data_IF_461545551920
#
_entry.id   IF_461545551920
#
_cell.length_a   1.000
_cell.length_b   1.000
_cell.length_c   1.000
_cell.angle_alpha   90.00
_cell.angle_beta   90.00
_cell.angle_gamma   90.00
#
_symmetry.space_group_name_H-M   'P 1'
#
loop_
_entity.id
_entity.type
_entity.pdbx_description
1 polymer ?
#
# COMPACT_ATOMS: atom_id res chain seq x y z
N UNK A 1 -29.15 32.17 8.63
CA UNK A 1 -27.89 32.65 8.28
C UNK A 1 -26.61 31.81 8.36
N UNK A 2 -26.55 30.66 7.74
CA UNK A 2 -25.36 29.94 7.74
C UNK A 2 -24.45 30.14 7.47
N UNK A 3 -23.20 30.95 8.14
CA UNK A 3 -21.92 31.11 8.06
C UNK A 3 -21.15 30.53 6.63
N UNK A 4 -20.96 30.87 5.85
CA UNK A 4 -20.08 30.73 4.41
C UNK A 4 -18.90 30.92 5.46
N UNK A 5 -18.28 29.46 6.01
CA UNK A 5 -16.80 29.19 6.02
C UNK A 5 -15.88 29.24 4.96
N UNK A 6 -15.44 30.45 4.71
CA UNK A 6 -14.50 30.29 3.57
C UNK A 6 -13.40 29.75 4.59
N UNK A 7 -12.81 29.15 4.56
CA UNK A 7 -11.86 28.30 5.23
C UNK A 7 -10.64 29.25 4.34
N UNK A 8 -10.45 29.85 5.60
CA UNK A 8 -9.23 30.69 5.15
C UNK A 8 -7.92 30.39 5.64
N UNK A 9 -7.48 29.70 6.27
CA UNK A 9 -6.49 29.19 7.15
C UNK A 9 -5.38 28.02 7.05
N UNK A 10 -5.73 27.04 5.47
CA UNK A 10 -4.77 26.35 5.22
C UNK A 10 -4.55 25.54 4.10
N UNK A 11 -4.17 25.01 2.82
CA UNK A 11 -4.33 24.73 2.04
C UNK A 11 -4.23 23.10 2.26
N UNK A 12 -5.06 21.80 1.36
CA UNK A 12 -5.51 20.78 1.62
C UNK A 12 -4.07 20.04 1.57
N UNK A 13 -3.38 20.43 0.85
CA UNK A 13 -1.56 19.70 1.19
C UNK A 13 -1.19 19.84 2.81
N UNK A 14 -1.14 21.01 3.48
CA UNK A 14 -1.55 21.34 4.52
C UNK A 14 -2.23 20.53 5.68
N UNK A 15 -3.78 20.38 5.77
CA UNK A 15 -4.32 19.24 6.04
C UNK A 15 -3.70 17.93 5.73
N UNK A 16 -2.96 16.95 4.89
CA UNK A 16 -2.08 16.15 4.88
C UNK A 16 -0.87 16.03 6.00
N UNK A 17 -0.23 17.13 6.14
CA UNK A 17 1.34 17.32 6.83
C UNK A 17 0.76 17.31 7.92
N UNK A 18 -0.50 17.89 8.45
CA UNK A 18 -0.95 17.82 9.90
C UNK A 18 -0.91 16.35 10.31
N UNK A 19 -0.84 15.34 9.79
CA UNK A 19 -0.87 13.88 9.81
C UNK A 19 0.45 13.55 10.09
N UNK A 20 1.31 14.43 9.71
CA UNK A 20 3.25 13.82 10.15
C UNK A 20 3.32 15.02 10.95
N UNK A 21 3.61 14.08 12.22
CA UNK A 21 4.53 14.81 13.63
C UNK A 21 5.90 15.45 13.00
N UNK A 22 5.80 16.97 12.90
CA UNK A 22 7.34 17.19 12.16
C UNK A 22 8.67 17.07 13.35
N UNK A 23 8.14 17.26 14.57
CA UNK A 23 9.11 17.05 15.67
C UNK A 23 9.74 15.46 15.37
N UNK A 24 8.76 14.54 15.43
CA UNK A 24 9.08 13.70 15.47
C UNK A 24 9.85 13.33 14.05
N UNK A 25 9.58 13.40 13.23
CA UNK A 25 10.66 12.98 11.82
C UNK A 25 11.68 13.92 11.37
N UNK A 26 11.67 15.23 12.67
CA UNK A 26 13.07 15.68 12.27
C UNK A 26 14.29 15.04 13.50
N UNK A 27 13.56 14.30 14.90
CA UNK A 27 14.56 13.30 15.46
C UNK A 27 14.47 12.55 14.66
N UNK A 28 14.20 11.52 14.02
CA UNK A 28 14.38 10.38 12.90
C UNK A 28 15.31 10.30 12.09
N UNK A 29 14.99 11.71 11.19
CA UNK A 29 15.99 12.48 10.35
C UNK A 29 17.17 12.72 11.26
N UNK A 30 17.77 13.04 12.47
CA UNK A 30 18.49 13.16 13.11
C UNK A 30 19.28 12.00 13.44
N UNK A 31 19.05 10.98 13.76
CA UNK A 31 19.03 9.46 14.23
C UNK A 31 19.72 8.88 13.09
N UNK A 32 19.14 9.00 11.77
CA UNK A 32 18.97 8.28 10.55
C UNK A 32 20.31 8.85 9.80
N UNK A 33 20.41 10.54 9.69
CA UNK A 33 21.11 11.03 9.20
C UNK A 33 21.83 12.06 9.47
N UNK A 34 23.55 10.53 9.34
CA UNK A 34 24.81 11.46 10.07
C UNK A 34 25.02 12.86 9.80
N UNK A 35 24.83 13.62 8.89
CA UNK A 35 25.13 14.69 8.29
C UNK A 35 23.77 15.94 8.23
N UNK A 36 22.76 15.33 8.88
CA UNK A 36 21.80 15.95 9.04
C UNK A 36 22.16 17.52 10.00
N UNK A 37 22.54 17.33 11.00
CA UNK A 37 23.67 18.48 11.42
C UNK A 37 24.28 19.89 10.74
N UNK A 38 24.44 19.36 9.67
CA UNK A 38 25.20 20.58 8.71
C UNK A 38 24.48 20.99 7.39
N UNK A 39 23.12 20.46 7.33
CA UNK A 39 22.24 20.44 6.50
C UNK A 39 21.80 22.25 6.45
N UNK A 40 21.50 23.15 6.08
CA UNK A 40 21.03 24.74 6.56
C UNK A 40 19.76 24.76 5.72
N UNK A 41 19.41 24.53 4.82
CA UNK A 41 18.17 24.58 3.87
C UNK A 41 17.39 23.37 3.57
N UNK A 42 17.94 22.07 3.30
CA UNK A 42 17.08 20.91 2.10
C UNK A 42 17.43 19.88 3.54
N UNK A 43 16.66 20.16 5.05
CA UNK A 43 16.58 19.00 5.85
C UNK A 43 15.81 18.09 5.30
N UNK A 44 15.75 16.85 6.44
CA UNK A 44 15.10 15.70 6.08
C UNK A 44 13.82 15.63 6.02
N UNK A 45 13.24 16.12 6.81
CA UNK A 45 11.55 16.86 6.64
C UNK A 45 11.27 17.87 5.50
N UNK A 46 11.89 18.77 5.17
CA UNK A 46 11.86 19.40 3.98
C UNK A 46 11.63 18.49 2.63
N UNK A 47 12.90 17.52 2.48
CA UNK A 47 13.21 16.45 1.38
C UNK A 47 11.94 16.04 1.40
N UNK A 48 11.26 15.04 2.45
CA UNK A 48 9.72 14.42 2.45
C UNK A 48 8.82 15.23 2.60
N UNK A 49 8.85 16.48 2.56
CA UNK A 49 7.65 17.63 1.96
C UNK A 49 7.65 17.66 0.79
N UNK A 50 8.88 18.00 0.20
CA UNK A 50 8.88 18.19 -1.43
C UNK A 50 8.81 16.77 -2.15
N UNK A 51 9.26 15.56 -1.92
CA UNK A 51 9.07 14.68 -2.46
C UNK A 51 7.45 14.19 -2.51
N UNK A 52 6.85 14.43 -1.71
CA UNK A 52 5.33 14.17 -0.67
C UNK A 52 4.73 14.70 -2.15
N UNK A 53 5.13 16.15 -2.09
CA UNK A 53 3.72 17.23 -3.33
C UNK A 53 4.19 16.75 -4.79
N UNK A 54 5.42 16.18 -5.03
CA UNK A 54 5.35 15.74 -6.23
C UNK A 54 4.99 14.49 -6.69
N UNK A 55 4.56 13.57 -6.05
CA UNK A 55 4.18 12.18 -5.92
C UNK A 55 2.44 12.60 -5.81
N UNK A 56 2.07 13.65 -5.11
CA UNK A 56 0.31 13.93 -4.96
C UNK A 56 0.14 14.98 -6.07
N UNK A 57 1.24 15.29 -6.48
CA UNK A 57 0.60 15.92 -7.82
C UNK A 57 0.70 15.66 -9.03
N UNK A 58 1.45 14.07 -8.94
CA UNK A 58 1.60 13.15 -10.07
C UNK A 58 2.58 13.54 -10.95
N UNK A 59 3.42 14.48 -10.27
CA UNK A 59 4.74 14.52 -11.62
C UNK A 59 5.58 13.53 -12.17
N UNK A 60 5.87 13.27 -13.06
CA UNK A 60 6.72 12.35 -13.84
C UNK A 60 8.65 13.01 -13.72
N UNK A 61 8.64 14.05 -13.78
CA UNK A 61 10.10 13.82 -13.30
C UNK A 61 10.23 15.63 -11.91
N UNK A 62 11.88 15.57 -12.16
CA UNK A 62 12.08 16.88 -11.10
C UNK A 62 11.96 17.96 -11.70
N UNK A 63 12.09 17.90 -12.76
CA UNK A 63 11.88 19.09 -13.42
C UNK A 63 10.53 19.05 -13.40
N UNK A 64 9.45 18.48 -13.54
CA UNK A 64 7.77 18.89 -13.03
C UNK A 64 7.99 19.33 -11.73
N UNK A 65 8.16 18.97 -10.92
CA UNK A 65 8.21 19.07 -9.57
C UNK A 65 8.70 20.00 -9.27
N UNK A 66 9.74 21.20 -10.05
CA UNK A 66 10.79 22.19 -10.05
C UNK A 66 9.14 23.03 -10.57
N UNK A 67 9.10 23.22 -11.85
CA UNK A 67 8.39 23.78 -12.38
C UNK A 67 6.87 23.89 -11.48
N UNK A 68 6.28 23.04 -10.88
CA UNK A 68 5.28 23.29 -9.97
C UNK A 68 5.38 23.93 -8.68
N UNK A 69 6.69 23.92 -8.04
CA UNK A 69 6.82 24.52 -6.81
C UNK A 69 7.11 25.79 -7.38
N UNK A 70 7.66 26.50 -8.85
CA UNK A 70 7.90 27.54 -9.11
C UNK A 70 6.10 28.07 -8.92
N UNK A 71 5.40 27.23 -9.84
CA UNK A 71 4.01 28.15 -10.06
C UNK A 71 3.46 28.11 -8.58
N UNK A 72 3.43 27.14 -7.39
CA UNK A 72 2.94 27.86 -6.52
C UNK A 72 3.57 27.98 -4.71
N UNK A 73 4.89 28.98 -5.71
CA UNK A 73 5.59 29.36 -4.42
C UNK A 73 5.24 30.03 -3.17
N UNK A 74 4.18 30.76 -3.72
CA UNK A 74 3.50 31.56 -2.77
C UNK A 74 2.69 31.07 -1.84
N UNK A 75 2.25 29.69 -1.78
CA UNK A 75 1.39 28.72 -1.32
C UNK A 75 2.11 27.99 -0.48
N UNK A 76 3.51 27.61 -1.27
CA UNK A 76 4.68 26.95 -0.75
C UNK A 76 5.14 27.45 0.58
N UNK A 77 5.42 28.65 0.40
CA UNK A 77 5.70 29.57 2.02
C UNK A 77 5.00 29.35 2.96
N UNK A 78 3.70 29.05 3.09
CA UNK A 78 2.57 28.66 3.91
C UNK A 78 3.13 27.08 4.73
N UNK A 79 3.33 26.54 4.07
CA UNK A 79 4.34 25.09 4.59
C UNK A 79 5.53 24.78 4.89
N UNK A 80 6.47 26.82 5.67
CA UNK A 80 7.80 26.65 5.70
C UNK A 80 8.62 26.26 4.44
N UNK A 81 8.08 26.31 3.37
CA UNK A 81 9.17 26.04 2.22
C UNK A 81 9.77 27.85 1.64
N UNK A 82 10.44 28.04 2.37
CA UNK A 82 10.96 29.38 2.03
C UNK A 82 12.22 29.54 1.41
N UNK A 83 12.46 28.70 0.20
CA UNK A 83 13.44 28.89 -1.06
C UNK A 83 12.92 27.89 -2.12
N UNK A 84 13.69 27.79 -3.40
CA UNK A 84 13.35 27.42 -4.23
C UNK A 84 14.44 26.16 -4.37
N UNK A 85 14.04 24.94 -4.06
CA UNK A 85 14.80 23.55 -4.46
C UNK A 85 15.36 23.39 -5.55
N UNK A 86 16.35 23.55 -5.95
CA UNK A 86 16.38 22.84 -7.39
C UNK A 86 16.99 21.39 -7.66
N UNK A 87 16.34 21.51 -9.24
CA UNK A 87 16.58 19.73 -9.76
C UNK A 87 17.53 19.76 -9.21
N UNK A 88 18.54 19.32 -9.64
CA UNK A 88 20.15 19.31 -9.06
C UNK A 88 20.17 18.94 -7.48
N UNK A 89 20.05 19.88 -6.93
CA UNK A 89 19.90 19.40 -5.32
C UNK A 89 18.81 18.55 -4.89
N UNK A 90 18.25 18.47 -5.59
CA UNK A 90 16.92 16.88 -4.98
C UNK A 90 17.47 15.77 -5.63
N UNK A 91 18.21 16.12 -6.86
CA UNK A 91 18.65 14.54 -7.22
C UNK A 91 19.70 14.16 -6.34
N UNK A 92 21.06 15.06 -5.96
CA UNK A 92 21.62 14.90 -4.92
C UNK A 92 21.28 14.20 -3.65
N UNK A 93 19.79 14.36 -3.52
CA UNK A 93 19.50 14.24 -1.76
C UNK A 93 18.74 13.28 -2.36
N UNK A 94 18.04 12.71 -3.28
CA UNK A 94 17.34 11.20 -3.56
C UNK A 94 18.91 10.34 -4.00
N UNK A 95 20.00 10.69 -4.14
CA UNK A 95 21.53 9.71 -4.37
C UNK A 95 21.83 9.69 -3.18
N UNK A 96 21.78 10.21 -2.63
CA UNK A 96 22.76 10.53 -0.65
C UNK A 96 22.19 10.09 0.30
N UNK A 97 20.97 10.43 0.42
CA UNK A 97 20.12 10.22 1.68
C UNK A 97 19.51 9.07 2.11
N UNK A 98 20.01 8.60 2.87
CA UNK A 98 19.52 6.73 3.34
C UNK A 98 18.01 6.57 3.03
N UNK A 99 17.64 5.86 2.03
CA UNK A 99 16.02 5.31 2.11
C UNK A 99 15.52 4.67 3.52
N UNK A 100 16.79 4.25 4.46
CA UNK A 100 16.52 3.63 5.51
C UNK A 100 15.56 5.25 6.28
N UNK A 101 15.67 6.43 6.33
CA UNK A 101 15.10 7.44 6.97
C UNK A 101 13.56 7.65 6.30
N UNK A 102 13.14 7.55 5.06
CA UNK A 102 11.71 7.22 4.56
C UNK A 102 11.14 6.58 5.56
N UNK A 103 11.60 5.21 5.39
CA UNK A 103 11.17 3.75 6.08
C UNK A 103 11.11 3.67 7.34
N UNK A 104 11.38 4.58 8.51
CA UNK A 104 11.28 5.00 9.81
C UNK A 104 9.86 6.02 9.56
N UNK A 105 10.07 6.74 9.16
CA UNK A 105 9.01 7.42 9.10
C UNK A 105 7.75 6.51 8.24
N UNK A 106 8.26 6.05 7.65
CA UNK A 106 6.34 4.67 7.36
C UNK A 106 6.22 4.20 8.55
N UNK A 107 7.45 3.99 9.27
CA UNK A 107 6.64 2.92 10.63
C UNK A 107 6.61 3.59 11.48
N UNK A 108 7.26 4.46 11.90
CA UNK A 108 6.31 5.60 12.96
C UNK A 108 5.06 5.97 12.46
N UNK A 109 4.64 6.45 11.38
CA UNK A 109 2.93 6.51 11.04
C UNK A 109 2.17 5.67 11.00
N UNK A 110 2.68 4.11 10.54
CA UNK A 110 1.62 2.95 11.22
C UNK A 110 1.83 2.86 12.18
N UNK A 111 2.65 2.85 13.17
CA UNK A 111 2.73 2.76 14.92
C UNK A 111 1.47 3.83 15.31
N UNK A 112 1.84 4.89 14.51
CA UNK A 112 1.19 6.36 14.91
C UNK A 112 -0.96 5.93 14.69
N UNK A 113 -1.10 5.76 13.66
CA UNK A 113 -2.05 5.27 12.99
C UNK A 113 -2.69 3.62 12.40
N UNK A 114 -2.04 3.19 12.97
CA UNK A 114 -2.44 1.56 12.70
C UNK A 114 -3.55 0.85 13.65
N UNK A 115 -3.91 1.73 14.65
CA UNK A 115 -5.22 1.17 15.30
C UNK A 115 -6.07 1.83 14.77
N UNK A 116 -6.13 3.35 14.35
CA UNK A 116 -7.23 4.04 14.05
C UNK A 116 -7.92 3.17 12.41
N UNK A 117 -6.93 2.96 11.49
CA UNK A 117 -6.76 2.24 10.43
C UNK A 117 -7.80 0.64 10.62
N UNK A 118 -7.59 -0.10 11.77
CA UNK A 118 -7.98 -1.54 12.17
C UNK A 118 -9.58 -0.61 12.20
N UNK A 119 -9.34 -0.05 13.11
CA UNK A 119 -11.22 0.26 14.11
C UNK A 119 -12.00 0.99 12.56
N UNK A 120 -11.52 1.80 11.61
CA UNK A 120 -12.44 2.65 10.69
C UNK A 120 -12.91 1.59 9.34
N UNK A 121 -12.03 0.34 9.34
CA UNK A 121 -11.93 -0.23 8.27
C UNK A 121 -13.81 -0.54 7.66
N UNK A 122 -14.27 -0.16 6.79
CA UNK A 122 -15.83 0.06 6.00
C UNK A 122 -16.27 -1.51 6.36
N UNK A 123 -17.35 -1.49 7.47
CA UNK A 123 -18.16 -2.98 7.85
C UNK A 123 -18.31 -3.62 6.15
N UNK A 124 -18.45 -4.63 5.92
CA UNK A 124 -19.43 -4.94 4.53
C UNK A 124 -20.47 -5.01 4.59
N UNK A 125 -21.01 -4.14 3.24
CA UNK A 125 -22.92 -4.76 3.02
C UNK A 125 -23.03 -5.95 3.01
N UNK A 126 -24.42 -6.07 3.36
CA UNK A 126 -24.91 -7.12 3.41
C UNK A 126 -24.89 -8.73 4.28
N UNK A 127 -25.86 -9.06 4.97
CA UNK A 127 -26.28 -9.79 5.32
C UNK A 127 -25.61 -10.07 6.75
N UNK A 128 -26.45 -9.77 7.59
CA UNK A 128 -26.43 -10.13 9.38
C UNK A 128 -24.81 -9.02 9.75
N UNK A 129 -24.81 -9.05 10.94
CA UNK A 129 -23.60 -8.67 11.81
C UNK A 129 -23.00 -9.89 11.77
N UNK A 130 -22.19 -10.69 11.11
CA UNK A 130 -20.87 -11.60 11.29
C UNK A 130 -20.11 -11.33 12.02
N UNK A 131 -19.91 -11.46 13.31
CA UNK A 131 -19.06 -11.26 14.39
C UNK A 131 -17.98 -11.52 14.02
N UNK A 132 -16.83 -10.93 13.79
CA UNK A 132 -15.86 -11.20 12.89
C UNK A 132 -14.90 -12.51 13.46
N UNK A 133 -14.47 -13.56 12.61
CA UNK A 133 -14.00 -14.65 13.08
C UNK A 133 -12.94 -14.24 13.94
N UNK A 134 -12.17 -15.12 14.96
CA UNK A 134 -11.41 -15.13 16.10
C UNK A 134 -9.94 -14.75 14.91
N UNK A 135 -9.63 -15.73 13.98
CA UNK A 135 -8.38 -15.55 12.71
C UNK A 135 -8.53 -14.49 11.66
N UNK A 136 -9.57 -13.78 11.83
CA UNK A 136 -9.40 -12.36 11.14
C UNK A 136 -8.88 -11.41 11.54
N UNK A 137 -9.05 -10.91 12.86
CA UNK A 137 -8.03 -10.13 14.21
C UNK A 137 -6.64 -9.87 13.69
N UNK A 138 -5.63 -11.40 13.53
CA UNK A 138 -4.19 -11.62 13.17
C UNK A 138 -4.37 -12.31 11.58
N UNK A 139 -5.29 -11.69 10.82
CA UNK A 139 -4.59 -12.20 9.38
C UNK A 139 -3.70 -11.21 8.68
N UNK A 140 -2.82 -12.32 8.57
CA UNK A 140 -1.50 -11.16 7.40
C UNK A 140 -1.60 -11.88 5.68
N UNK A 141 -1.37 -11.06 4.80
CA UNK A 141 -1.28 -11.52 3.76
C UNK A 141 0.18 -11.28 3.29
N UNK A 142 0.51 -11.77 2.80
CA UNK A 142 2.47 -11.56 1.94
C UNK A 142 2.41 -12.04 0.66
N UNK A 143 2.82 -10.80 0.08
CA UNK A 143 3.21 -11.32 -1.38
C UNK A 143 3.90 -10.31 -1.93
N UNK A 144 4.57 -10.31 -3.68
CA UNK A 144 5.39 -9.37 -3.91
C UNK A 144 5.29 -9.00 -5.40
N UNK A 145 5.46 -7.92 -5.33
CA UNK A 145 4.98 -6.63 -6.70
C UNK A 145 6.24 -6.60 -7.22
N UNK A 146 6.26 -6.66 -8.87
CA UNK A 146 7.43 -6.04 -9.56
C UNK A 146 6.88 -4.98 -9.72
N UNK A 147 7.73 -3.85 -9.84
CA UNK A 147 8.03 -2.50 -10.60
C UNK A 147 9.03 -2.34 -11.71
N UNK A 148 8.62 -2.22 -12.14
CA UNK A 148 9.22 -2.58 -13.87
C UNK A 148 10.16 -0.70 -13.96
N UNK A 149 11.13 -1.26 -14.10
CA UNK A 149 12.23 0.04 -14.28
C UNK A 149 12.66 0.21 -16.20
N UNK A 150 12.78 1.51 -16.79
CA UNK A 150 13.14 1.80 -18.15
C UNK A 150 14.13 1.04 -18.26
N UNK A 151 15.23 0.57 -19.65
CA UNK A 151 15.72 -0.18 -19.97
C UNK A 151 17.36 -0.07 -19.70
N UNK A 152 17.39 1.45 -19.44
CA UNK A 152 18.53 1.91 -18.77
C UNK A 152 18.83 2.20 -17.64
N UNK A 153 17.78 1.47 -16.64
CA UNK A 153 18.66 2.00 -15.66
C UNK A 153 18.72 0.02 -14.55
N UNK A 154 19.35 0.34 -13.61
CA UNK A 154 20.08 -1.03 -13.43
C UNK A 154 19.82 -2.37 -14.44
N UNK A 155 20.59 -1.59 -15.40
CA UNK A 155 21.17 -2.61 -16.48
C UNK A 155 21.72 -4.33 -15.47
N UNK A 156 21.26 -5.45 -15.55
CA UNK A 156 21.73 -6.53 -15.13
C UNK A 156 21.01 -7.13 -13.90
N UNK A 157 20.03 -6.58 -13.27
CA UNK A 157 19.29 -6.51 -12.34
C UNK A 157 17.70 -7.26 -12.36
N UNK A 158 17.45 -7.26 -13.80
CA UNK A 158 16.54 -7.39 -13.67
C UNK A 158 16.15 -9.01 -14.18
N UNK A 159 15.31 -9.42 -14.36
CA UNK A 159 14.68 -10.96 -14.65
C UNK A 159 15.57 -11.30 -16.66
N UNK A 160 15.58 -12.05 -16.60
CA UNK A 160 15.98 -12.42 -18.17
C UNK A 160 14.73 -12.56 -19.37
N UNK A 161 14.12 -11.93 -19.75
CA UNK A 161 12.39 -12.12 -20.85
C UNK A 161 12.71 -13.69 -21.65
N UNK A 162 12.23 -14.05 -21.68
CA UNK A 162 11.83 -15.28 -23.21
C UNK A 162 12.76 -14.63 -24.18
N UNK A 163 12.68 -13.35 -24.46
CA UNK A 163 12.78 -12.38 -25.33
C UNK A 163 13.76 -11.18 -25.56
N UNK A 164 14.87 -11.68 -24.94
CA UNK A 164 16.52 -11.79 -24.74
C UNK A 164 16.50 -10.44 -23.82
N UNK A 165 15.65 -9.04 -24.18
CA UNK A 165 16.45 -7.72 -23.55
C UNK A 165 16.01 -7.84 -21.99
N UNK A 166 17.09 -7.98 -21.18
CA UNK A 166 17.15 -7.66 -20.19
C UNK A 166 16.13 -5.92 -19.52
N UNK A 167 15.05 -6.22 -18.84
CA UNK A 167 14.63 -4.89 -17.99
C UNK A 167 15.00 -4.89 -16.62
N UNK A 168 15.48 -4.01 -16.54
CA UNK A 168 15.82 -3.40 -14.61
C UNK A 168 14.46 -3.72 -14.12
N UNK A 169 14.16 -4.00 -12.76
CA UNK A 169 13.00 -4.22 -11.97
C UNK A 169 13.41 -3.92 -10.22
N UNK A 170 12.67 -3.30 -9.29
CA UNK A 170 12.68 -3.68 -8.27
C UNK A 170 11.43 -4.13 -7.82
N UNK A 171 11.89 -5.58 -7.22
CA UNK A 171 10.75 -6.16 -6.19
C UNK A 171 10.54 -5.42 -4.79
N UNK A 172 9.41 -5.20 -4.59
CA UNK A 172 8.71 -5.04 -3.46
C UNK A 172 7.88 -5.89 -2.68
N UNK A 173 8.43 -6.64 -1.35
CA UNK A 173 8.01 -7.44 -0.99
C UNK A 173 6.99 -6.73 0.16
N UNK A 174 5.99 -7.63 0.13
CA UNK A 174 4.84 -6.85 1.36
C UNK A 174 4.47 -8.08 1.99
N UNK A 175 4.16 -7.76 3.38
CA UNK A 175 3.50 -8.11 4.58
C UNK A 175 2.32 -6.97 4.87
N UNK A 176 0.99 -7.68 5.18
CA UNK A 176 -0.19 -6.48 5.24
C UNK A 176 -0.91 -7.62 6.55
N UNK A 177 -1.29 -6.45 7.35
CA UNK A 177 -2.46 -7.37 8.39
C UNK A 177 -3.89 -6.42 7.68
N UNK A 178 -4.51 -7.93 7.30
CA UNK A 178 -5.60 -7.54 6.45
C UNK A 178 -6.39 -6.11 7.29
N UNK A 179 -6.63 -6.27 8.20
CA UNK A 179 -7.83 -5.10 8.94
C UNK A 179 -7.22 -3.63 9.03
N UNK A 180 -6.14 -3.87 8.50
CA UNK A 180 -5.07 -2.27 9.14
C UNK A 180 -5.32 -1.48 7.08
N UNK A 181 -5.23 -2.75 6.33
CA UNK A 181 -5.24 -2.82 4.99
C UNK A 181 -4.32 -1.66 4.13
N UNK A 182 -3.12 -1.25 4.65
CA UNK A 182 -1.85 -0.95 4.48
C UNK A 182 -0.39 -2.02 4.82
N UNK A 183 0.38 -1.98 4.16
CA UNK A 183 1.76 -2.59 4.32
C UNK A 183 2.33 -2.49 5.74
N UNK A 184 2.54 -3.62 6.44
CA UNK A 184 3.31 -3.66 7.63
C UNK A 184 4.20 -3.85 7.43
N UNK A 185 5.03 -4.43 6.44
CA UNK A 185 6.35 -4.94 6.09
C UNK A 185 6.64 -4.56 5.11
N UNK A 186 7.82 -3.88 5.03
CA UNK A 186 8.08 -3.82 3.34
C UNK A 186 9.58 -4.20 3.52
N UNK A 187 9.97 -4.79 1.86
CA UNK A 187 11.48 -5.24 1.66
C UNK A 187 11.56 -4.79 0.17
N UNK A 188 12.55 -3.98 -0.35
CA UNK A 188 13.05 -3.97 -1.19
C UNK A 188 13.79 -4.88 -1.96
N UNK A 189 14.03 -5.40 -3.38
CA UNK A 189 15.13 -6.26 -3.27
C UNK A 189 15.02 -6.37 -4.96
N UNK A 190 16.29 -6.44 -5.90
CA UNK A 190 16.46 -6.79 -6.68
C UNK A 190 15.00 -7.85 -7.41
N UNK A 191 14.66 -7.06 -8.83
CA UNK A 191 13.56 -8.25 -9.44
C UNK A 191 14.28 -9.69 -9.93
N UNK A 192 15.22 -9.58 -9.78
CA UNK A 192 15.74 -11.20 -9.56
C UNK A 192 16.12 -12.23 -8.59
N UNK A 193 15.83 -11.22 -7.58
CA UNK A 193 15.58 -12.10 -6.01
C UNK A 193 14.46 -12.74 -5.78
N UNK A 194 14.64 -14.16 -5.59
CA UNK A 194 13.31 -14.99 -5.38
C UNK A 194 12.38 -14.84 -3.98
N UNK A 195 11.41 -14.98 -4.13
CA UNK A 195 10.44 -14.62 -3.09
C UNK A 195 10.46 -15.53 -1.55
N UNK A 196 10.55 -16.28 -2.12
CA UNK A 196 10.85 -17.79 -0.51
C UNK A 196 11.75 -16.81 0.36
N UNK A 197 12.65 -15.50 0.42
CA UNK A 197 13.90 -15.05 0.78
C UNK A 197 13.09 -14.32 1.96
N UNK A 198 11.92 -13.31 1.66
CA UNK A 198 11.06 -12.90 2.25
C UNK A 198 10.39 -13.49 3.37
N UNK A 199 10.13 -15.21 3.24
CA UNK A 199 9.31 -15.83 4.09
C UNK A 199 10.61 -15.69 5.52
N UNK A 200 11.52 -15.60 5.59
CA UNK A 200 12.63 -16.02 6.46
C UNK A 200 12.75 -14.59 7.17
N UNK A 201 12.69 -13.80 6.96
CA UNK A 201 12.59 -12.39 7.67
C UNK A 201 11.50 -12.02 8.64
N UNK A 202 10.06 -12.60 7.57
CA UNK A 202 8.72 -12.65 8.67
C UNK A 202 8.36 -12.99 9.57
N UNK A 203 8.43 -12.35 10.91
CA UNK A 203 8.12 -12.63 12.23
C UNK A 203 7.08 -12.30 12.57
N UNK A 204 5.76 -13.03 13.01
CA UNK A 204 4.48 -13.07 13.43
C UNK A 204 4.05 -13.07 14.54
N UNK A 205 3.60 -12.13 15.43
CA UNK A 205 2.78 -12.78 16.66
C UNK A 205 2.20 -14.10 16.54
N UNK A 206 2.54 -14.50 17.83
CA UNK A 206 1.58 -16.27 18.24
C UNK A 206 -0.42 -16.27 17.82
N UNK A 207 -0.67 -17.05 17.57
CA UNK A 207 -1.69 -16.97 16.82
C UNK A 207 -2.26 -16.30 15.01
N UNK A 208 -1.57 -15.85 14.79
CA UNK A 208 -1.66 -15.35 13.95
C UNK A 208 -1.95 -16.37 12.39
N UNK A 209 -2.57 -15.59 11.58
CA UNK A 209 -2.65 -16.66 10.31
C UNK A 209 -2.65 -15.94 9.06
N UNK A 210 -1.03 -16.57 8.12
CA UNK A 210 -0.30 -16.03 7.27
C UNK A 210 -0.67 -16.54 6.07
N UNK A 211 -1.89 -15.33 5.14
CA UNK A 211 -2.23 -16.11 3.88
C UNK A 211 -1.29 -15.66 2.61
N UNK A 212 -0.78 -16.84 2.07
CA UNK A 212 0.48 -16.25 1.12
C UNK A 212 0.15 -17.12 -0.42
N UNK A 213 1.21 -16.61 -1.66
CA UNK A 213 0.76 -17.47 -2.82
C UNK A 213 2.04 -19.05 -2.75
N UNK A 214 1.81 -19.62 -3.47
CA UNK A 214 2.84 -20.92 -3.91
C UNK A 214 4.00 -20.97 -3.87
N UNK A 215 4.26 -19.25 -4.36
CA UNK A 215 5.68 -18.80 -4.39
C UNK A 215 6.49 -19.40 -3.08
N UNK A 216 6.06 -18.90 -2.27
CA UNK A 216 6.60 -19.02 -0.90
C UNK A 216 6.74 -20.12 -0.26
N UNK A 217 6.15 -21.63 -0.97
CA UNK A 217 6.47 -22.76 -0.35
C UNK A 217 7.99 -23.25 0.20
N UNK A 218 8.39 -23.24 1.08
CA UNK A 218 9.40 -23.63 2.04
C UNK A 218 9.68 -24.20 3.40
N UNK A 219 9.40 -25.74 3.36
CA UNK A 219 8.77 -26.62 4.47
C UNK A 219 9.52 -26.19 5.53
N UNK A 220 11.14 -26.06 5.34
CA UNK A 220 12.19 -25.45 6.71
C UNK A 220 11.38 -24.22 7.00
N UNK A 221 10.77 -23.29 6.97
CA UNK A 221 9.88 -22.19 7.28
C UNK A 221 8.57 -22.61 7.84
N UNK A 222 8.20 -23.50 6.94
CA UNK A 222 6.68 -23.70 7.78
C UNK A 222 6.61 -24.46 8.61
N UNK A 223 7.91 -25.23 9.16
CA UNK A 223 8.10 -25.87 10.35
C UNK A 223 8.45 -24.70 11.36
N UNK A 224 9.14 -23.22 10.89
CA UNK A 224 9.37 -22.88 11.93
C UNK A 224 7.49 -22.01 11.95
N UNK A 225 7.19 -21.39 11.19
CA UNK A 225 5.96 -20.77 11.54
C UNK A 225 5.05 -21.41 12.42
N UNK A 226 5.12 -22.82 12.18
CA UNK A 226 4.42 -24.05 13.04
C UNK A 226 4.78 -23.89 14.83
N UNK A 227 6.18 -23.79 14.74
CA UNK A 227 7.01 -23.94 15.92
C UNK A 227 6.74 -22.34 16.98
N UNK A 228 6.67 -21.53 15.89
CA UNK A 228 6.07 -20.42 16.59
C UNK A 228 4.60 -19.89 16.56
N UNK A 229 4.11 -20.82 16.65
CA UNK A 229 2.38 -21.09 16.72
C UNK A 229 1.80 -20.06 16.13
N UNK A 230 2.16 -19.78 14.09
CA UNK A 230 1.76 -19.38 13.34
C UNK A 230 1.15 -19.92 12.72
N UNK A 231 -0.42 -20.20 11.60
CA UNK A 231 -1.09 -20.54 10.97
C UNK A 231 0.02 -20.31 9.84
N UNK A 232 -0.52 -21.04 8.84
CA UNK A 232 0.07 -20.63 7.34
C UNK A 232 -1.24 -21.06 6.58
N UNK A 233 -1.44 -20.56 5.19
CA UNK A 233 -2.32 -21.14 4.18
C UNK A 233 -2.10 -20.55 2.60
N UNK A 234 -1.46 -21.32 1.96
CA UNK A 234 -1.37 -21.03 0.51
C UNK A 234 -1.78 -22.51 -0.06
N UNK A 235 -1.23 -21.73 -1.53
CA UNK A 235 -2.09 -22.86 -2.42
C UNK A 235 -0.59 -23.99 -2.97
N UNK A 236 -1.65 -24.66 -3.38
CA UNK A 236 -0.34 -26.12 -2.84
C UNK A 236 0.33 -26.06 -4.39
N UNK A 237 1.95 -25.99 -4.80
CA UNK A 237 2.33 -26.30 -6.29
C UNK A 237 1.89 -28.06 -6.75
N UNK A 238 1.47 -28.11 -8.36
CA UNK A 238 1.03 -29.67 -8.78
C UNK A 238 2.18 -30.52 -8.44
N UNK A 239 3.52 -30.00 -8.60
CA UNK A 239 4.82 -31.08 -8.45
C UNK A 239 5.11 -31.58 -6.89
N UNK A 240 4.52 -31.30 -6.05
CA UNK A 240 4.94 -31.66 -4.57
C UNK A 240 4.68 -33.03 -4.08
N UNK A 241 5.69 -33.98 -4.24
CA UNK A 241 5.58 -35.25 -3.28
C UNK A 241 5.33 -34.95 -1.93
N UNK A 242 4.24 -35.74 -1.51
CA UNK A 242 4.02 -36.17 -0.20
C UNK A 242 3.44 -37.21 0.53
N UNK A 243 3.22 -37.90 1.33
CA UNK A 243 2.62 -39.33 1.76
C UNK A 243 1.00 -38.37 2.11
N UNK A 244 0.29 -39.61 2.17
CA UNK A 244 -0.94 -39.55 2.69
C UNK A 244 -0.80 -40.08 3.94
N UNK A 245 -1.33 -39.10 4.80
CA UNK A 245 -1.51 -40.22 6.45
C UNK A 245 -3.10 -40.43 6.77
N UNK A 246 -4.00 -39.75 6.40
CA UNK A 246 -5.20 -39.70 7.24
C UNK A 246 -5.93 -39.08 5.26
N UNK A 247 -7.31 -39.42 5.12
CA UNK A 247 -8.21 -38.55 4.08
C UNK A 247 -9.61 -38.77 4.81
N UNK A 248 -10.31 -37.47 4.50
CA UNK A 248 -11.71 -38.09 4.39
C UNK A 248 -12.36 -36.76 3.84
N UNK A 249 -13.31 -37.44 2.68
CA UNK A 249 -14.55 -36.23 1.54
C UNK A 249 -15.28 -35.98 2.80
N UNK A 250 -15.78 -34.83 2.10
CA UNK A 250 -17.30 -33.85 3.03
C UNK A 250 -17.60 -33.28 1.22
N UNK A 251 -18.89 -33.23 1.25
CA UNK A 251 -19.66 -32.91 0.13
C UNK A 251 -20.52 -31.66 0.41
N UNK A 252 -20.81 -30.32 0.60
CA UNK A 252 -21.46 -29.43 1.01
C UNK A 252 -23.12 -29.60 0.51
N UNK A 253 -24.08 -28.83 2.06
CA UNK A 253 -25.14 -29.18 2.01
C UNK A 253 -25.88 -29.35 0.33
N UNK A 254 -25.50 -28.40 -0.27
CA UNK A 254 -26.33 -28.06 -1.91
C UNK A 254 -25.28 -28.90 -3.07
N UNK A 255 -24.62 -29.65 -3.14
CA UNK A 255 -23.83 -30.78 -3.92
C UNK A 255 -22.80 -30.17 -4.66
N UNK A 256 -22.95 -28.83 -4.69
CA UNK A 256 -21.71 -28.16 -5.77
C UNK A 256 -20.10 -27.99 -5.40
N UNK A 257 -19.83 -28.32 -3.85
CA UNK A 257 -18.59 -28.26 -3.37
C UNK A 257 -18.13 -29.85 -2.68
N UNK A 258 -17.38 -30.59 -3.31
CA UNK A 258 -16.15 -31.28 -2.56
C UNK A 258 -15.40 -30.97 -1.82
N UNK A 259 -14.90 -31.91 -0.82
CA UNK A 259 -13.70 -31.14 -0.12
C UNK A 259 -13.12 -32.56 -0.01
N UNK A 260 -12.01 -32.82 -0.29
CA UNK A 260 -10.69 -33.97 0.36
C UNK A 260 -9.92 -33.30 1.30
N UNK A 261 -10.09 -33.08 2.37
CA UNK A 261 -9.17 -33.29 3.58
C UNK A 261 -8.07 -34.58 4.11
N UNK A 262 -7.00 -34.09 3.96
CA UNK A 262 -5.74 -35.04 3.81
C UNK A 262 -5.14 -34.17 4.81
N UNK A 263 -4.71 -35.38 5.91
CA UNK A 263 -3.04 -35.28 6.68
C UNK A 263 -2.12 -35.80 5.49
N UNK A 264 -0.89 -34.73 5.58
CA UNK A 264 -0.06 -35.16 4.90
C UNK A 264 0.97 -34.47 4.93
N UNK A 265 2.46 -35.66 5.12
CA UNK A 265 3.63 -35.53 5.54
C UNK A 265 4.29 -35.02 4.04
N UNK A 266 5.48 -33.62 4.50
CA UNK A 266 6.18 -33.58 3.82
C UNK A 266 7.48 -33.81 4.08
N UNK A 267 8.58 -34.84 3.14
CA UNK A 267 9.87 -35.15 3.83
C UNK A 267 10.89 -34.43 3.02
N UNK A 268 11.86 -34.16 3.30
CA UNK A 268 12.64 -33.33 2.31
C UNK A 268 14.43 -33.65 2.97
N UNK A 269 15.07 -34.51 3.08
CA UNK A 269 15.81 -35.11 4.03
C UNK A 269 15.98 -35.70 4.84
N UNK A 270 16.14 -34.91 6.34
CA UNK A 270 15.88 -35.08 7.67
C UNK A 270 14.69 -34.29 7.81
N UNK A 271 14.40 -33.13 7.08
CA UNK A 271 12.76 -32.45 7.47
C UNK A 271 11.66 -33.62 7.08
N UNK A 272 11.05 -33.74 8.14
CA UNK A 272 9.66 -33.92 8.10
C UNK A 272 8.81 -32.86 8.52
N UNK A 273 7.67 -32.28 8.02
CA UNK A 273 6.33 -31.50 8.23
C UNK A 273 5.22 -31.88 7.91
N UNK A 274 4.26 -32.00 8.89
CA UNK A 274 3.08 -32.25 9.00
C UNK A 274 2.34 -31.22 8.09
N UNK A 275 1.02 -31.73 7.76
CA UNK A 275 0.34 -30.14 6.79
C UNK A 275 -0.86 -31.08 6.65
N UNK A 276 -1.92 -30.00 6.67
CA UNK A 276 -3.05 -29.82 5.74
C UNK A 276 -4.13 -30.06 4.36
N UNK A 277 -3.68 -30.97 3.68
CA UNK A 277 -3.95 -30.65 2.50
C UNK A 277 -5.28 -30.57 2.11
N UNK A 278 -6.40 -29.52 1.59
CA UNK A 278 -7.45 -29.50 1.04
C UNK A 278 -7.88 -29.20 -0.15
N UNK A 279 -8.28 -30.21 -0.63
CA UNK A 279 -8.91 -29.98 -2.02
C UNK A 279 -10.01 -29.26 -2.43
N UNK A 280 -10.45 -28.44 -2.74
CA UNK A 280 -11.63 -28.12 -2.90
C UNK A 280 -11.84 -28.24 -4.26
N UNK A 281 -13.18 -29.14 -4.95
CA UNK A 281 -13.62 -29.35 -6.05
C UNK A 281 -15.11 -28.58 -6.29
N UNK A 282 -14.95 -27.58 -7.24
CA UNK A 282 -16.34 -26.61 -7.99
C UNK A 282 -17.09 -27.74 -8.92
N UNK A 283 -17.96 -28.33 -8.70
CA UNK A 283 -18.37 -29.10 -9.98
C UNK A 283 -19.15 -28.19 -10.85
N UNK A 284 -19.61 -27.06 -10.60
CA UNK A 284 -20.26 -25.89 -11.42
C UNK A 284 -18.77 -25.41 -12.35
N UNK A 285 -17.89 -25.40 -11.96
CA UNK A 285 -16.78 -24.87 -12.64
C UNK A 285 -15.86 -25.96 -13.22
N UNK A 286 -15.94 -27.00 -12.98
CA UNK A 286 -15.09 -28.43 -13.40
C UNK A 286 -13.90 -27.59 -13.27
N UNK A 287 -13.49 -27.43 -11.42
CA UNK A 287 -12.23 -26.65 -11.09
C UNK A 287 -11.82 -27.44 -10.22
N UNK A 288 -10.31 -28.06 -9.99
CA UNK A 288 -10.28 -27.73 -8.24
C UNK A 288 -9.27 -26.87 -7.78
N UNK A 289 -8.97 -26.61 -6.14
CA UNK A 289 -7.98 -25.52 -5.89
C UNK A 289 -7.25 -26.72 -4.60
N UNK A 290 -6.49 -26.69 -4.76
CA UNK A 290 -5.57 -27.34 -3.17
C UNK A 290 -5.02 -26.60 -2.57
N UNK A 291 -5.24 -26.37 -1.36
CA UNK A 291 -4.67 -25.55 -0.42
C UNK A 291 -3.70 -26.43 1.11
N UNK A 292 -3.00 -25.52 1.26
CA UNK A 292 -2.37 -26.61 2.12
C UNK A 292 -2.15 -25.23 3.61
N UNK A 293 -2.37 -25.90 5.13
CA UNK A 293 -2.22 -25.21 5.98
C UNK A 293 -1.44 -25.97 7.60
N UNK A 294 -0.87 -25.43 8.42
CA UNK A 294 -0.79 -25.98 9.56
C UNK A 294 -1.95 -26.92 10.54
N UNK A 295 -3.04 -25.35 10.18
CA UNK A 295 -3.75 -25.66 10.88
C UNK A 295 -5.11 -26.46 10.66
N UNK A 296 -5.50 -27.34 11.72
CA UNK A 296 -6.03 -28.80 11.95
C UNK A 296 -7.70 -28.85 12.56
N UNK A 297 -7.67 -27.46 13.13
CA UNK A 297 -8.78 -26.99 13.71
C UNK A 297 -9.76 -25.97 13.07
N UNK A 298 -9.05 -25.22 12.12
CA UNK A 298 -10.17 -24.14 11.04
C UNK A 298 -11.04 -24.94 10.30
N UNK A 299 -12.02 -24.64 9.82
CA UNK A 299 -13.01 -25.35 9.02
C UNK A 299 -12.80 -25.25 8.00
N UNK A 300 -13.31 -26.06 7.11
CA UNK A 300 -13.16 -26.10 5.48
C UNK A 300 -13.07 -24.58 4.88
N UNK A 301 -13.82 -24.12 5.13
CA UNK A 301 -15.01 -22.81 4.41
C UNK A 301 -13.85 -21.96 5.13
N UNK A 302 -13.73 -21.48 6.47
CA UNK A 302 -12.34 -20.57 7.14
C UNK A 302 -11.54 -20.55 6.56
N UNK A 303 -10.52 -21.91 5.94
CA UNK A 303 -9.11 -22.18 4.96
C UNK A 303 -9.74 -21.63 3.87
N UNK A 304 -10.32 -21.88 3.36
CA UNK A 304 -10.83 -21.13 1.60
C UNK A 304 -11.44 -19.52 1.85
N UNK A 305 -11.91 -19.23 2.91
CA UNK A 305 -11.88 -17.73 3.09
C UNK A 305 -10.46 -16.62 3.30
N UNK A 306 -9.90 -17.40 4.26
CA UNK A 306 -8.66 -17.31 4.46
C UNK A 306 -7.73 -16.70 3.31
N UNK A 307 -7.92 -17.55 1.99
CA UNK A 307 -7.10 -17.53 0.86
C UNK A 307 -7.63 -16.48 -0.50
N UNK A 308 -8.95 -16.41 -0.10
CA UNK A 308 -9.40 -16.12 -0.89
C UNK A 308 -9.01 -14.42 -0.81
N UNK A 309 -9.26 -13.94 0.58
CA UNK A 309 -8.62 -12.99 1.50
C UNK A 309 -7.19 -12.37 1.00
N UNK A 310 -6.55 -13.19 0.87
CA UNK A 310 -4.89 -12.38 -0.01
C UNK A 310 -5.03 -12.15 -0.97
N UNK A 311 -6.06 -11.77 -2.07
CA UNK A 311 -6.18 -11.21 -3.10
C UNK A 311 -6.47 -9.40 -2.40
N UNK A 312 -6.76 -9.10 -1.19
CA UNK A 312 -6.44 -8.13 -0.94
C UNK A 312 -5.46 -7.10 -0.96
N UNK A 313 -3.88 -7.87 -1.07
CA UNK A 313 -2.24 -7.56 -1.32
C UNK A 313 -2.57 -6.59 -3.01
N UNK A 314 -3.20 -8.31 -3.93
CA UNK A 314 -2.75 -7.51 -5.02
C UNK A 314 -3.87 -6.16 -5.69
N UNK A 315 -4.84 -6.27 -4.58
CA UNK A 315 -5.89 -4.95 -5.28
C UNK A 315 -5.12 -3.89 -4.12
N UNK A 316 -4.03 -3.54 -3.71
CA UNK A 316 -3.46 -2.76 -2.96
C UNK A 316 -2.25 -2.58 -3.92
N UNK A 317 -1.66 -3.22 -4.54
CA UNK A 317 -0.53 -3.48 -5.63
C UNK A 317 -1.05 -2.40 -6.87
N UNK A 318 -2.40 -3.18 -6.77
CA UNK A 318 -3.45 -2.25 -7.79
C UNK A 318 -3.50 -0.85 -7.66
N UNK A 319 -3.54 -0.41 -6.18
CA UNK A 319 -4.13 0.84 -6.17
C UNK A 319 -3.08 1.80 -5.91
N UNK A 320 -1.82 1.10 -6.02
CA UNK A 320 -0.81 1.60 -5.69
C UNK A 320 -0.15 2.22 -7.03
N UNK A 321 -0.08 1.21 -8.02
CA UNK A 321 0.35 1.40 -9.33
C UNK A 321 -0.50 2.76 -10.37
N UNK A 322 -1.85 2.57 -10.05
CA UNK A 322 -2.89 3.50 -10.26
C UNK A 322 -3.07 4.53 -9.89
N UNK A 323 -2.56 4.75 -8.82
CA UNK A 323 -2.70 6.44 -8.15
C UNK A 323 -1.33 7.27 -7.76
N UNK A 324 -0.28 6.52 -8.66
CA UNK A 324 1.00 7.64 -7.99
C UNK A 324 2.18 6.59 -8.91
N UNK A 325 3.01 7.83 -9.03
CA UNK A 325 3.54 7.19 -9.91
C UNK A 325 4.81 6.31 -10.51
N UNK A 326 4.21 5.86 -10.04
CA UNK A 326 5.89 4.08 -10.29
C UNK A 326 5.78 3.87 -11.31
N UNK A 327 5.84 5.04 -12.39
CA UNK A 327 6.88 4.67 -13.50
C UNK A 327 7.49 5.42 -14.51
N UNK A 328 7.46 6.49 -13.50
CA UNK A 328 8.71 7.34 -13.46
C UNK A 328 9.42 7.55 -12.39
N UNK A 329 10.81 8.18 -11.85
CA UNK A 329 11.76 8.01 -10.94
C UNK A 329 12.19 9.08 -11.08
N UNK A 330 12.51 9.79 -10.40
CA UNK A 330 13.29 10.90 -9.95
C UNK A 330 14.47 10.64 -9.68
N UNK A 331 15.32 9.97 -9.77
CA UNK A 331 16.75 9.49 -10.06
C UNK A 331 16.35 7.83 -10.71
N UNK A 332 18.14 7.32 -11.49
CA UNK A 332 18.09 5.95 -11.82
C UNK A 332 19.03 5.47 -10.71
N UNK A 333 19.49 5.97 -9.36
CA UNK A 333 20.32 5.33 -8.27
C UNK A 333 19.04 4.14 -7.91
N UNK A 334 19.62 3.45 -7.59
CA UNK A 334 19.07 1.98 -6.68
C UNK A 334 18.47 2.64 -5.44
N UNK A 335 19.14 3.88 -4.48
CA UNK A 335 18.44 4.79 -3.62
C UNK A 335 17.57 5.50 -3.71
N UNK A 336 17.93 5.99 -4.96
CA UNK A 336 17.01 7.27 -5.42
C UNK A 336 15.31 6.33 -5.72
N UNK A 337 15.19 5.41 -6.24
CA UNK A 337 14.13 4.53 -6.57
C UNK A 337 13.68 3.89 -5.08
N UNK A 338 14.46 3.59 -4.50
CA UNK A 338 13.46 3.42 -2.72
C UNK A 338 13.53 4.18 -2.12
N UNK A 339 13.98 5.44 -2.00
CA UNK A 339 13.34 6.77 -1.38
C UNK A 339 12.16 7.07 -1.77
N UNK A 340 12.09 7.26 -3.77
CA UNK A 340 10.35 7.47 -4.42
C UNK A 340 9.40 6.38 -3.90
N UNK A 341 9.82 5.15 -3.94
CA UNK A 341 9.26 4.30 -3.34
C UNK A 341 8.48 4.37 -1.73
N UNK A 342 9.39 4.87 -1.06
CA UNK A 342 8.96 4.71 0.61
C UNK A 342 7.94 5.81 0.53
N UNK A 343 8.03 7.18 -0.23
CA UNK A 343 7.44 7.96 -0.44
C UNK A 343 5.96 7.89 -0.83
N UNK A 344 6.00 7.19 -1.69
CA UNK A 344 4.35 6.49 -2.33
C UNK A 344 3.84 6.19 -1.25
N UNK A 345 4.52 4.97 -0.61
CA UNK A 345 3.80 4.32 0.70
C UNK A 345 3.61 5.25 1.32
N UNK A 346 4.09 6.25 1.82
CA UNK A 346 3.88 7.39 2.94
C UNK A 346 2.17 8.13 2.27
N UNK A 347 2.60 8.79 1.08
CA UNK A 347 1.26 9.54 0.24
C UNK A 347 -0.26 8.60 0.25
N UNK A 348 -0.07 7.04 0.06
CA UNK A 348 -1.08 6.08 0.22
C UNK A 348 -1.21 6.01 1.75
N UNK A 349 -0.37 6.13 2.41
CA UNK A 349 -0.80 6.06 3.98
C UNK A 349 -1.98 7.01 4.22
N UNK A 350 -1.41 8.38 4.43
CA UNK A 350 -1.80 9.76 4.11
C UNK A 350 -3.02 9.58 3.67
N UNK A 351 -3.33 9.12 2.78
CA UNK A 351 -4.82 9.06 1.30
C UNK A 351 -5.67 8.34 2.12
N UNK A 352 -5.29 7.00 2.95
CA UNK A 352 -6.11 5.99 3.55
C UNK A 352 -6.48 6.37 4.73
N UNK A 353 -5.55 7.25 5.72
CA UNK A 353 -5.98 8.08 6.54
C UNK A 353 -6.98 8.53 6.74
N UNK A 354 -7.09 9.93 5.58
CA UNK A 354 -7.94 10.52 5.12
C UNK A 354 -9.41 10.06 4.45
N UNK A 355 -9.22 8.66 3.78
CA UNK A 355 -9.98 8.21 3.28
C UNK A 355 -11.30 7.17 4.32
N UNK A 356 -10.17 7.13 5.53
CA UNK A 356 -10.92 6.38 6.85
C UNK A 356 -11.47 7.90 7.71
N UNK A 357 -11.63 8.76 7.70
CA UNK A 357 -11.99 9.85 7.96
C UNK A 357 -13.35 10.08 7.38
N UNK A 358 -13.22 10.36 6.20
CA UNK A 358 -14.96 10.66 5.09
C UNK A 358 -15.39 9.58 5.26
N UNK A 359 -17.05 9.99 5.78
CA UNK A 359 -18.09 8.82 6.20
C UNK A 359 -18.47 8.61 4.83
N UNK A 360 -18.74 9.69 4.02
CA UNK A 360 -19.31 9.41 2.31
C UNK A 360 -18.62 8.54 1.84
N UNK A 361 -18.88 7.33 1.44
CA UNK A 361 -18.89 6.17 0.27
C UNK A 361 -18.11 6.96 -0.81
N UNK A 362 -16.88 6.90 -0.80
CA UNK A 362 -15.85 6.93 -2.11
C UNK A 362 -14.79 6.27 -2.14
N UNK A 363 -14.80 6.03 -3.95
CA UNK A 363 -13.46 5.23 -4.13
C UNK A 363 -12.38 5.78 -4.04
N UNK A 364 -11.11 4.81 -3.50
CA UNK A 364 -10.21 5.33 -3.30
C UNK A 364 -9.49 5.92 -4.54
N UNK A 365 -9.51 5.62 -5.61
CA UNK A 365 -9.22 6.93 -6.29
C UNK A 365 -9.67 7.91 -6.64
N UNK A 366 -11.00 8.16 -6.51
CA UNK A 366 -11.71 9.29 -5.94
C UNK A 366 -10.85 10.46 -5.52
N UNK A 367 -10.80 9.79 -4.11
CA UNK A 367 -10.28 10.46 -3.01
C UNK A 367 -8.90 11.52 -3.40
N UNK A 368 -7.80 10.17 -4.05
CA UNK A 368 -6.73 10.68 -4.59
C UNK A 368 -6.63 11.45 -5.51
N UNK A 369 -7.95 11.39 -6.15
CA UNK A 369 -7.71 12.34 -7.34
C UNK A 369 -8.20 13.95 -6.90
N UNK A 370 -9.29 13.83 -5.77
CA UNK A 370 -9.58 15.02 -5.25
C UNK A 370 -8.08 15.75 -4.82
N UNK A 371 -7.78 15.16 -3.85
CA UNK A 371 -6.50 15.56 -3.16
C UNK A 371 -5.58 15.79 -4.30
N UNK A 372 -5.09 15.52 -5.71
CA UNK A 372 -4.38 15.94 -6.69
C UNK A 372 -5.30 17.77 -7.15
N UNK A 373 -5.79 17.14 -7.04
CA UNK A 373 -6.49 19.11 -7.75
C UNK A 373 -6.46 20.00 -7.22
N UNK A 374 -7.10 19.40 -5.95
CA UNK A 374 -7.52 20.57 -4.97
C UNK A 374 -6.42 20.76 -3.91
N UNK A 375 -5.36 19.93 -4.31
CA UNK A 375 -3.73 19.76 -3.01
C UNK A 375 -3.53 21.47 -2.13
N UNK A 376 -3.48 22.39 -3.09
CA UNK A 376 -3.06 23.67 -3.35
C UNK A 376 -4.07 24.75 -2.92
N UNK A 377 -5.61 24.09 -2.54
CA UNK A 377 -6.52 25.14 -2.78
C UNK A 377 -6.89 24.84 -0.97
N UNK A 378 -7.32 26.08 -0.53
CA UNK A 378 -8.19 26.53 0.86
C UNK A 378 -9.54 26.15 0.88
N UNK A 379 -9.39 24.90 1.20
CA UNK A 379 -10.59 24.41 1.50
C UNK A 379 -10.58 23.12 2.74
N UNK A 380 -11.65 23.09 3.53
CA UNK A 380 -11.98 21.95 4.31
C UNK A 380 -12.08 20.71 3.57
N UNK A 381 -11.29 20.08 3.13
CA UNK A 381 -11.00 18.73 2.11
C UNK A 381 -11.83 17.66 3.48
N UNK A 382 -12.28 17.22 4.37
CA UNK A 382 -12.86 16.36 4.50
C UNK A 382 -13.98 17.35 4.40
N UNK A 383 -14.27 17.89 4.82
CA UNK A 383 -16.26 18.86 4.73
C UNK A 383 -16.49 18.48 3.53
N UNK A 384 -15.69 19.54 2.46
CA UNK A 384 -15.61 19.65 1.27
C UNK A 384 -16.41 17.88 0.36
N UNK A 385 -15.70 16.74 0.81
CA UNK A 385 -15.77 15.32 0.29
C UNK A 385 -17.22 14.74 1.11
N UNK A 386 -17.51 15.41 2.11
CA UNK A 386 -18.84 14.88 2.58
C UNK A 386 -19.75 15.10 2.05
N UNK A 387 -20.11 16.35 1.60
CA UNK A 387 -20.96 16.88 0.96
C UNK A 387 -20.71 18.22 -0.24
N UNK A 388 -19.90 17.53 -1.20
CA UNK A 388 -19.57 18.58 -2.39
C UNK A 388 -20.71 18.85 -3.18
N UNK A 389 -21.49 18.39 -3.43
CA UNK A 389 -22.72 19.25 -3.73
C UNK A 389 -23.49 20.53 -3.24
N UNK A 390 -23.64 20.24 -1.58
CA UNK A 390 -23.58 21.59 -1.16
C UNK A 390 -23.15 22.89 -1.31
N UNK A 391 -21.61 22.23 -1.03
CA UNK A 391 -20.02 22.99 -1.72
C UNK A 391 -20.36 24.02 -2.88
N UNK A 392 -20.55 22.97 -3.81
CA UNK A 392 -21.00 23.44 -5.38
C UNK A 392 -22.03 24.26 -5.08
N UNK A 393 -23.26 24.31 -4.66
CA UNK A 393 -24.64 25.09 -4.98
C UNK A 393 -24.15 26.39 -3.91
N UNK A 394 -23.22 26.55 -2.76
CA UNK A 394 -23.42 27.39 -2.13
C UNK A 394 -22.04 28.86 -3.51
N UNK A 395 -21.48 28.24 -3.73
CA UNK A 395 -20.73 28.88 -4.77
C UNK A 395 -21.11 29.33 -5.86
N UNK A 396 -22.01 28.74 -6.55
CA UNK A 396 -22.94 28.81 -7.41
C UNK A 396 -24.01 30.32 -7.30
N UNK A 397 -24.37 29.94 -5.99
CA UNK A 397 -24.95 31.05 -5.50
C UNK A 397 -24.52 32.66 -4.99
N UNK A 398 -23.37 32.44 -4.95
CA UNK A 398 -22.38 33.47 -4.63
C UNK A 398 -21.64 34.40 -5.66
N UNK A 399 -21.50 33.38 -6.93
CA UNK A 399 -20.90 33.88 -8.12
C UNK A 399 -22.02 35.03 -8.94
N UNK A 400 -21.31 36.28 -8.48
CA UNK A 400 -22.17 37.25 -9.46
C UNK A 400 -22.63 36.65 -10.97
N UNK A 401 -23.47 36.16 -11.69
CA UNK A 401 -23.79 35.89 -13.18
C UNK A 401 -22.82 37.03 -13.77
N UNK A 402 -22.40 36.63 -14.82
CA UNK A 402 -21.54 37.39 -16.02
C UNK A 402 -22.49 38.58 -16.17
N UNK A 403 -22.05 40.02 -16.43
CA UNK A 403 -23.28 40.71 -17.05
C UNK A 403 -24.17 39.95 -18.30
N UNK A 404 -24.90 39.78 -18.39
CA UNK A 404 -25.71 39.86 -19.77
C UNK A 404 -25.44 40.49 -20.41
N UNK A 405 -24.83 39.91 -21.67
CA UNK A 405 -24.56 41.06 -22.60
C UNK A 405 -25.49 41.19 -23.58
N UNK A 406 -25.78 42.80 -23.28
CA UNK A 406 -26.83 43.57 -23.91
C UNK A 406 -27.18 43.53 -25.62
N UNK A 407 -28.10 42.65 -25.41
CA UNK A 407 -28.92 42.63 -26.86
C UNK A 407 -29.13 44.05 -27.20
N UNK A 408 -27.77 44.72 -27.79
CA UNK A 408 -28.26 45.76 -28.70
C UNK A 408 -29.51 45.70 -29.62
N UNK A 409 -30.60 46.22 -29.38
CA UNK A 409 -31.31 47.01 -30.21
C UNK A 409 -31.21 47.60 -31.24
N UNK A 410 -31.44 46.50 -32.54
CA UNK A 410 -30.78 47.26 -33.47
C UNK A 410 -32.16 47.83 -33.90
N UNK A 411 -32.67 49.00 -33.53
CA UNK A 411 -33.54 50.29 -34.73
C UNK A 411 -33.30 50.34 -35.64
#
# INVERSE_FOLDING_TARGET
MGKVTNFSGQPVYNQLLNLLDKQKICEISKKTLKSESYVKKLDGYTHLVIMLYGILKHFDSLRELEIGMQAEAHKLHHLGIDYMVRRSTLAEANKRRPQEFFANVYSYLLSKYGQFLADSRPKRKGKDEIKAKDWERLLYMMDSTTISLFDNILKGVGRHPKSGKKKGGIKVHTVMKYLVGVPMVVQLTSAAKHDHYLLKEVHLPKDSTLAMDRAYIDYAQFQRLTDEGVCYVTKMKKNLKYKVLESVTYVNPNGLVEYQDQKVLFEKGDLKHESRRIEIWYRDKKQSVVLLTNNFELTLEDVEEIYKRRWAIESLYKQLKQNFPLHFFYGDSINAIQVQTWVVLIANLLCTIISRKIKRQCAFSQIVTMIRLMLMYYVDFTGFMEDPERVWNEISSTCDKPPLENEEKQE
#
